data_IF_056964452417
#
_entry.id   IF_056964452417
#
_cell.length_a   1.000
_cell.length_b   1.000
_cell.length_c   1.000
_cell.angle_alpha   90.00
_cell.angle_beta   90.00
_cell.angle_gamma   90.00
#
_symmetry.space_group_name_H-M   'P 1'
#
loop_
_entity.id
_entity.type
_entity.pdbx_description
1 polymer ?
#
# COMPACT_ATOMS: atom_id res chain seq x y z
N UNK A 1 -17.48 16.24 12.42
CA UNK A 1 -18.12 14.74 12.66
C UNK A 1 -17.29 13.86 12.48
N UNK A 2 -16.43 12.48 13.53
CA UNK A 2 -16.16 12.13 13.25
C UNK A 2 -16.65 10.94 12.58
N UNK A 3 -16.27 10.44 11.06
CA UNK A 3 -16.52 9.46 10.19
C UNK A 3 -16.85 8.08 11.12
N UNK A 4 -17.96 7.43 10.51
CA UNK A 4 -18.19 5.99 11.41
C UNK A 4 -17.26 4.83 11.27
N UNK A 5 -16.29 5.50 10.55
CA UNK A 5 -14.77 4.56 10.51
C UNK A 5 -14.37 4.14 11.98
N UNK A 6 -14.64 4.90 12.41
CA UNK A 6 -13.51 4.88 14.43
C UNK A 6 -14.73 3.95 14.71
N UNK A 7 -16.05 3.64 14.68
CA UNK A 7 -16.67 2.75 15.41
C UNK A 7 -16.53 1.20 15.12
N UNK A 8 -15.76 1.03 13.96
CA UNK A 8 -15.41 -0.70 13.31
C UNK A 8 -14.88 -1.07 14.35
N UNK A 9 -15.01 -1.53 15.50
CA UNK A 9 -13.87 -2.79 16.26
C UNK A 9 -13.07 -3.55 15.84
N UNK A 10 -13.61 -3.88 14.36
CA UNK A 10 -12.99 -5.13 13.62
C UNK A 10 -13.06 -4.57 12.42
N UNK A 11 -11.33 -4.81 11.58
CA UNK A 11 -11.47 -4.25 10.40
C UNK A 11 -11.53 -6.14 9.33
N UNK A 12 -12.21 -5.69 8.19
CA UNK A 12 -12.81 -6.85 7.04
C UNK A 12 -11.52 -6.91 5.92
N UNK A 13 -10.72 -7.50 6.04
CA UNK A 13 -9.51 -7.17 5.01
C UNK A 13 -10.13 -8.18 3.45
N UNK A 14 -9.75 -7.80 2.58
CA UNK A 14 -10.27 -8.77 1.48
C UNK A 14 -9.93 -10.42 1.52
N UNK A 15 -8.74 -11.12 2.21
CA UNK A 15 -8.89 -12.35 2.76
C UNK A 15 -9.62 -12.92 4.00
N UNK A 16 -10.22 -11.97 4.67
CA UNK A 16 -10.81 -12.29 5.62
C UNK A 16 -12.38 -12.33 4.89
N UNK A 17 -12.80 -11.24 4.15
CA UNK A 17 -13.89 -11.51 3.63
C UNK A 17 -14.38 -13.20 2.36
N UNK A 18 -13.08 -12.90 1.82
CA UNK A 18 -13.11 -14.45 1.07
C UNK A 18 -12.92 -15.98 1.65
N UNK A 19 -12.43 -15.86 2.72
CA UNK A 19 -12.42 -16.91 4.05
C UNK A 19 -14.10 -17.02 4.56
N UNK A 20 -14.84 -15.62 4.91
CA UNK A 20 -15.88 -15.60 5.13
C UNK A 20 -16.79 -16.85 3.75
N UNK A 21 -16.94 -16.04 3.21
CA UNK A 21 -17.49 -16.45 1.80
C UNK A 21 -17.52 -17.68 1.28
N UNK A 22 -16.53 -18.16 1.65
CA UNK A 22 -16.22 -19.62 1.87
C UNK A 22 -16.48 -20.56 2.67
N UNK A 23 -16.67 -20.15 3.75
CA UNK A 23 -16.75 -20.73 5.22
C UNK A 23 -18.54 -20.89 5.44
N UNK A 24 -18.81 -19.94 4.54
CA UNK A 24 -20.43 -19.83 4.80
C UNK A 24 -20.73 -20.48 3.42
N UNK A 25 -20.48 -20.55 2.20
CA UNK A 25 -20.21 -22.01 1.38
C UNK A 25 -20.79 -23.33 1.86
N UNK A 26 -20.05 -23.41 2.92
CA UNK A 26 -19.41 -25.11 3.04
C UNK A 26 -20.47 -25.03 4.49
N UNK A 27 -21.53 -23.89 4.32
CA UNK A 27 -22.46 -23.96 5.96
C UNK A 27 -24.15 -23.45 4.97
N UNK A 28 -24.76 -24.84 4.28
CA UNK A 28 -25.85 -24.23 3.97
C UNK A 28 -26.94 -23.43 4.78
N UNK A 29 -26.46 -23.60 6.09
CA UNK A 29 -28.06 -23.10 7.20
C UNK A 29 -27.43 -21.65 7.27
N UNK A 30 -26.72 -21.37 6.33
CA UNK A 30 -26.57 -19.51 6.51
C UNK A 30 -27.51 -18.66 5.14
N UNK A 31 -27.72 -19.98 4.40
CA UNK A 31 -27.65 -19.00 2.90
C UNK A 31 -28.59 -20.12 2.54
N UNK A 32 -29.07 -21.11 2.38
CA UNK A 32 -29.75 -22.22 2.10
C UNK A 32 -31.44 -22.51 2.06
N UNK A 33 -32.59 -21.35 1.65
CA UNK A 33 -33.67 -21.48 2.30
C UNK A 33 -34.48 -23.19 2.52
N UNK A 34 -33.75 -23.64 1.82
CA UNK A 34 -33.76 -25.11 2.07
C UNK A 34 -33.56 -26.16 3.13
N UNK A 35 -32.59 -25.67 3.79
CA UNK A 35 -31.86 -26.06 4.95
C UNK A 35 -32.31 -26.19 6.36
N UNK A 36 -33.00 -27.62 6.81
CA UNK A 36 -33.79 -27.77 7.74
C UNK A 36 -33.16 -26.58 8.84
N UNK A 37 -32.68 -26.54 9.28
CA UNK A 37 -31.56 -25.13 10.52
C UNK A 37 -31.43 -23.66 9.93
N UNK A 38 -32.31 -23.23 8.37
CA UNK A 38 -32.35 -22.41 8.26
C UNK A 38 -32.61 -20.69 9.17
N UNK A 39 -34.01 -21.08 9.51
CA UNK A 39 -35.16 -20.39 10.14
C UNK A 39 -34.40 -20.22 11.93
N UNK A 40 -33.62 -21.41 11.98
CA UNK A 40 -33.07 -21.40 13.45
C UNK A 40 -31.71 -20.43 13.58
N UNK A 41 -32.25 -19.35 13.94
CA UNK A 41 -31.53 -17.86 14.74
C UNK A 41 -30.37 -18.64 15.25
N UNK A 42 -30.52 -19.28 16.42
CA UNK A 42 -29.49 -20.00 17.56
C UNK A 42 -28.30 -21.00 16.58
N UNK A 43 -28.83 -21.58 15.72
CA UNK A 43 -27.62 -21.99 15.07
C UNK A 43 -27.23 -21.64 13.94
N UNK A 44 -27.43 -20.48 13.15
CA UNK A 44 -27.08 -19.31 12.27
C UNK A 44 -25.80 -18.27 13.06
N UNK A 45 -26.24 -17.76 14.47
CA UNK A 45 -25.68 -17.33 15.58
C UNK A 45 -24.66 -18.38 15.79
N UNK A 46 -24.47 -19.53 16.06
CA UNK A 46 -23.61 -20.29 16.34
C UNK A 46 -22.50 -20.30 15.48
N UNK A 47 -23.04 -20.46 13.53
CA UNK A 47 -22.59 -20.64 12.87
C UNK A 47 -21.51 -19.30 12.37
N UNK A 48 -21.91 -18.06 12.66
CA UNK A 48 -21.12 -17.07 12.88
C UNK A 48 -20.48 -16.87 14.12
N UNK A 49 -20.85 -17.56 15.55
CA UNK A 49 -19.48 -17.42 16.45
C UNK A 49 -18.66 -18.62 15.87
N UNK A 50 -18.93 -19.59 15.42
CA UNK A 50 -17.40 -20.54 15.02
C UNK A 50 -16.58 -19.79 14.52
N UNK A 51 -17.36 -18.79 12.73
CA UNK A 51 -16.35 -18.20 12.13
C UNK A 51 -15.66 -17.04 13.12
N UNK A 52 -16.05 -16.63 13.99
CA UNK A 52 -15.75 -14.91 14.76
C UNK A 52 -14.26 -16.18 15.75
N UNK A 53 -14.37 -17.49 16.09
CA UNK A 53 -13.82 -17.73 17.31
C UNK A 53 -12.09 -18.02 16.51
N UNK A 54 -11.95 -17.77 15.34
CA UNK A 54 -11.26 -17.98 14.47
C UNK A 54 -10.11 -16.82 14.50
N UNK A 55 -10.82 -15.61 15.43
CA UNK A 55 -9.93 -14.46 14.81
C UNK A 55 -10.14 -14.07 16.55
N UNK A 56 -10.22 -14.73 17.27
CA UNK A 56 -9.84 -14.16 19.03
C UNK A 56 -11.25 -13.98 19.27
N UNK A 57 -10.70 -13.03 20.86
CA UNK A 57 -12.27 -12.73 21.65
C UNK A 57 -12.72 -11.41 21.44
N UNK A 58 -12.41 -10.40 20.89
CA UNK A 58 -12.70 -9.48 20.32
C UNK A 58 -13.78 -9.40 19.34
N UNK A 59 -13.50 -10.88 17.79
CA UNK A 59 -14.47 -10.60 17.22
C UNK A 59 -15.40 -11.16 17.34
N UNK A 60 -16.64 -10.58 17.07
CA UNK A 60 -17.82 -11.30 17.68
C UNK A 60 -18.92 -11.74 16.62
N UNK A 61 -19.28 -12.70 16.70
CA UNK A 61 -20.42 -13.59 16.18
C UNK A 61 -21.10 -12.31 15.19
N UNK A 62 -21.78 -11.05 16.33
CA UNK A 62 -22.64 -10.12 15.22
C UNK A 62 -22.04 -9.17 14.05
N UNK A 63 -20.73 -9.18 14.29
CA UNK A 63 -19.68 -8.32 12.92
C UNK A 63 -19.77 -9.42 11.93
N UNK A 64 -19.46 -10.71 12.03
CA UNK A 64 -19.32 -11.83 11.10
C UNK A 64 -20.66 -11.24 10.31
N UNK A 65 -21.89 -11.44 11.22
CA UNK A 65 -23.78 -11.59 10.70
C UNK A 65 -23.55 -10.49 10.10
N UNK A 66 -23.09 -9.10 10.33
CA UNK A 66 -23.26 -8.26 9.47
C UNK A 66 -22.68 -7.83 8.19
N UNK A 67 -21.19 -8.42 8.41
CA UNK A 67 -20.25 -8.19 7.44
C UNK A 67 -20.79 -8.78 6.01
N UNK A 68 -21.47 -10.12 6.25
CA UNK A 68 -21.85 -10.99 5.67
C UNK A 68 -23.40 -10.42 4.72
N UNK A 69 -24.19 -9.78 5.62
CA UNK A 69 -25.04 -9.27 4.92
C UNK A 69 -25.07 -8.13 4.07
N UNK A 70 -23.70 -7.34 4.34
CA UNK A 70 -23.31 -6.50 3.23
C UNK A 70 -22.77 -7.17 1.83
N UNK A 71 -21.49 -8.55 2.25
CA UNK A 71 -21.28 -8.98 0.81
C UNK A 71 -22.56 -9.79 -0.02
N UNK A 72 -23.79 -9.90 0.90
CA UNK A 72 -24.82 -10.72 -0.05
C UNK A 72 -25.59 -9.35 -0.53
N UNK A 73 -25.76 -8.45 -0.03
CA UNK A 73 -26.53 -7.01 -0.54
C UNK A 73 -25.75 -6.03 -1.84
N UNK A 74 -24.12 -6.38 -1.51
CA UNK A 74 -23.27 -6.40 -2.96
C UNK A 74 -23.98 -7.09 -3.56
N UNK A 75 -23.53 -8.45 -3.45
CA UNK A 75 -24.04 -9.79 -4.90
C UNK A 75 -25.15 -9.19 -5.46
N UNK A 76 -26.63 -9.02 -5.04
CA UNK A 76 -28.01 -8.77 -5.34
C UNK A 76 -27.99 -7.81 -6.00
N UNK A 77 -26.93 -6.57 -5.65
CA UNK A 77 -27.12 -5.41 -6.63
C UNK A 77 -26.54 -5.63 -7.73
N UNK A 78 -25.30 -6.41 -7.82
CA UNK A 78 -24.27 -6.70 -9.20
C UNK A 78 -25.77 -7.70 -10.27
N UNK A 79 -26.07 -8.87 -9.85
CA UNK A 79 -27.24 -9.50 -10.61
C UNK A 79 -28.65 -8.75 -10.85
N UNK A 80 -28.92 -7.87 -10.34
CA UNK A 80 -29.66 -6.52 -11.07
C UNK A 80 -29.24 -5.68 -11.96
N UNK A 81 -27.78 -5.42 -11.69
CA UNK A 81 -27.19 -4.88 -13.35
C UNK A 81 -26.81 -5.58 -14.27
N UNK A 82 -26.99 -6.56 -13.81
CA UNK A 82 -26.36 -8.15 -14.72
C UNK A 82 -27.72 -8.01 -15.80
N UNK A 83 -29.00 -8.35 -14.75
CA UNK A 83 -30.04 -8.83 -15.74
C UNK A 83 -31.06 -7.54 -16.50
N UNK A 84 -30.85 -6.35 -15.81
CA UNK A 84 -30.80 -5.01 -16.61
C UNK A 84 -30.38 -4.88 -17.92
N UNK A 85 -29.18 -5.28 -18.22
CA UNK A 85 -27.69 -4.77 -18.97
C UNK A 85 -28.64 -6.39 -20.55
N UNK A 86 -29.07 -7.50 -19.53
CA UNK A 86 -29.56 -8.32 -20.82
C UNK A 86 -30.66 -7.92 -20.98
N UNK A 87 -31.74 -7.27 -20.08
CA UNK A 87 -33.24 -7.28 -20.55
C UNK A 87 -32.67 -5.78 -22.00
N UNK A 88 -31.47 -4.69 -22.07
CA UNK A 88 -31.74 -3.86 -22.55
C UNK A 88 -31.39 -3.81 -24.13
N UNK A 89 -30.65 -5.21 -23.82
CA UNK A 89 -30.19 -5.96 -25.46
C UNK A 89 -28.33 -5.22 -25.41
N UNK A 90 -28.23 -4.63 -24.74
CA UNK A 90 -26.41 -4.03 -25.15
C UNK A 90 -25.95 -4.99 -25.39
N UNK A 91 -25.36 -4.61 -26.57
CA UNK A 91 -24.28 -5.64 -27.48
C UNK A 91 -22.97 -6.65 -26.61
N UNK A 92 -23.01 -5.72 -25.61
CA UNK A 92 -21.67 -6.25 -24.51
C UNK A 92 -21.96 -6.74 -22.77
N UNK A 93 -22.14 -7.94 -22.25
CA UNK A 93 -22.64 -8.01 -21.35
C UNK A 93 -22.73 -7.12 -20.17
N UNK A 94 -22.87 -6.85 -19.14
CA UNK A 94 -22.08 -5.64 -17.97
C UNK A 94 -21.40 -7.15 -17.16
N UNK A 95 -19.71 -6.27 -17.41
CA UNK A 95 -19.05 -7.58 -16.72
C UNK A 95 -18.69 -6.94 -15.03
N UNK A 96 -19.06 -7.28 -13.99
CA UNK A 96 -19.42 -7.30 -12.56
C UNK A 96 -17.19 -7.42 -12.34
N UNK A 97 -17.08 -6.39 -11.58
CA UNK A 97 -15.15 -6.21 -10.98
C UNK A 97 -15.68 -6.05 -9.81
N UNK A 98 -15.98 -6.99 -9.26
CA UNK A 98 -15.93 -7.16 -7.79
C UNK A 98 -15.45 -8.18 -6.84
N UNK A 99 -14.57 -8.38 -6.09
CA UNK A 99 -13.34 -9.44 -5.73
C UNK A 99 -13.83 -10.63 -4.67
N UNK A 100 -14.99 -10.25 -5.06
CA UNK A 100 -16.14 -11.71 -4.02
C UNK A 100 -17.22 -12.60 -4.83
N UNK A 101 -17.03 -11.71 -6.25
CA UNK A 101 -18.04 -11.88 -7.24
C UNK A 101 -18.21 -13.96 -7.30
N UNK A 102 -17.04 -14.27 -8.15
CA UNK A 102 -17.21 -15.94 -8.46
C UNK A 102 -17.14 -16.14 -7.36
N UNK A 103 -16.87 -16.28 -6.19
CA UNK A 103 -16.76 -16.68 -5.03
C UNK A 103 -18.01 -17.11 -4.48
N UNK A 104 -19.40 -16.07 -4.49
CA UNK A 104 -20.32 -15.88 -4.00
C UNK A 104 -21.59 -16.22 -5.66
N UNK A 105 -20.71 -16.66 -6.23
CA UNK A 105 -21.34 -17.24 -7.38
C UNK A 105 -22.30 -19.00 -6.99
N UNK A 106 -22.10 -19.71 -5.63
CA UNK A 106 -22.77 -20.25 -5.10
C UNK A 106 -24.39 -20.12 -5.28
N UNK A 107 -24.70 -18.53 -4.69
CA UNK A 107 -25.50 -18.05 -4.33
C UNK A 107 -26.70 -17.71 -5.11
N UNK A 108 -26.06 -17.65 -7.25
CA UNK A 108 -27.11 -18.26 -8.22
C UNK A 108 -27.60 -19.83 -8.62
N UNK A 109 -27.40 -20.98 -7.52
CA UNK A 109 -28.00 -21.93 -7.90
C UNK A 109 -29.33 -22.10 -7.19
N UNK A 110 -29.31 -21.03 -6.35
CA UNK A 110 -30.71 -20.90 -5.91
C UNK A 110 -31.55 -20.02 -6.48
N UNK A 111 -31.17 -19.42 -7.41
CA UNK A 111 -31.83 -18.21 -8.30
C UNK A 111 -32.45 -18.90 -9.87
N UNK A 112 -31.76 -19.90 -9.69
CA UNK A 112 -32.06 -20.59 -10.91
C UNK A 112 -33.34 -21.33 -11.18
N UNK A 113 -34.08 -21.43 -10.18
CA UNK A 113 -35.15 -22.39 -10.27
C UNK A 113 -36.62 -21.64 -9.73
N UNK A 114 -36.49 -20.19 -9.95
CA UNK A 114 -38.19 -19.50 -9.57
C UNK A 114 -39.06 -19.23 -10.54
N UNK A 115 -38.33 -18.97 -11.86
CA UNK A 115 -38.62 -18.62 -13.33
C UNK A 115 -39.70 -20.02 -13.71
N UNK A 116 -39.91 -20.72 -12.94
CA UNK A 116 -40.96 -22.20 -14.08
C UNK A 116 -41.88 -22.51 -13.25
N UNK A 117 -43.07 -22.37 -13.37
CA UNK A 117 -44.39 -22.91 -12.79
C UNK A 117 -45.28 -22.90 -11.37
N UNK A 118 -46.35 -21.94 -11.66
CA UNK A 118 -47.19 -21.94 -11.50
C UNK A 118 -47.71 -20.78 -9.86
N UNK A 119 -48.99 -19.94 -10.96
CA UNK A 119 -49.67 -19.60 -10.16
C UNK A 119 -50.31 -20.47 -9.05
N UNK A 120 -50.37 -20.16 -7.91
CA UNK A 120 -51.65 -20.17 -7.24
C UNK A 120 -51.42 -19.04 -5.79
N UNK A 121 -52.89 -18.73 -5.51
CA UNK A 121 -53.34 -17.33 -4.56
C UNK A 121 -53.01 -17.92 -2.92
N UNK A 122 -52.99 -16.70 -2.64
CA UNK A 122 -53.06 -16.58 -0.78
C UNK A 122 -51.71 -16.88 0.41
N UNK A 123 -51.47 -16.08 1.23
CA UNK A 123 -52.32 -15.61 1.95
C UNK A 123 -51.54 -14.83 2.91
N UNK A 124 -51.36 -13.58 3.28
CA UNK A 124 -50.93 -12.71 4.39
C UNK A 124 -49.91 -12.98 5.77
N UNK A 125 -48.98 -12.92 5.77
CA UNK A 125 -48.92 -12.23 7.52
C UNK A 125 -47.89 -11.04 7.64
N UNK A 126 -48.74 -10.03 8.24
CA UNK A 126 -48.29 -8.50 8.46
C UNK A 126 -46.39 -8.97 9.05
N UNK A 127 -45.83 -7.93 8.89
CA UNK A 127 -45.19 -7.36 10.49
C UNK A 127 -44.29 -5.80 9.64
N UNK A 128 -45.76 -4.53 10.06
CA UNK A 128 -45.46 -3.56 9.94
C UNK A 128 -43.76 -2.72 10.64
N UNK A 129 -42.95 -1.64 10.30
CA UNK A 129 -42.98 -0.51 10.34
C UNK A 129 -42.75 0.49 10.27
N UNK A 130 -43.12 1.21 9.98
CA UNK A 130 -43.11 2.47 9.16
C UNK A 130 -42.30 3.43 9.73
N UNK A 131 -42.07 4.20 8.91
CA UNK A 131 -42.10 6.06 8.73
C UNK A 131 -41.69 6.91 7.92
N UNK A 132 -42.67 7.36 6.36
CA UNK A 132 -42.19 8.64 5.91
C UNK A 132 -41.29 9.08 5.27
N UNK A 133 -41.41 9.19 3.95
CA UNK A 133 -41.26 9.94 2.80
C UNK A 133 -42.64 10.97 3.24
N UNK A 134 -42.35 12.54 2.71
CA UNK A 134 -43.14 13.17 2.92
C UNK A 134 -42.69 14.16 1.56
N UNK A 135 -43.79 14.00 0.06
CA UNK A 135 -43.92 14.78 -0.93
C UNK A 135 -45.40 15.60 -0.92
N UNK A 136 -45.52 16.81 -1.28
CA UNK A 136 -45.97 17.54 -1.23
C UNK A 136 -45.86 18.53 -2.60
N UNK A 137 -46.73 18.71 -4.11
CA UNK A 137 -46.93 18.85 -5.37
C UNK A 137 -47.14 20.19 -5.14
N UNK A 138 -47.26 21.27 -5.62
CA UNK A 138 -48.34 22.30 -5.86
C UNK A 138 -47.71 23.17 -7.54
N UNK A 139 -48.65 23.34 -8.23
CA UNK A 139 -48.53 23.74 -9.55
C UNK A 139 -48.23 25.58 -10.04
N UNK A 140 -48.40 25.71 -11.53
CA UNK A 140 -47.84 26.74 -12.20
C UNK A 140 -49.19 28.07 -11.92
N UNK A 141 -48.33 29.28 -12.34
CA UNK A 141 -48.99 30.52 -13.49
C UNK A 141 -48.27 31.43 -13.35
N UNK A 142 -47.62 32.36 -13.85
CA UNK A 142 -47.55 33.50 -14.84
C UNK A 142 -47.58 35.22 -13.64
N UNK A 143 -47.01 35.70 -14.55
CA UNK A 143 -45.83 36.36 -15.94
C UNK A 143 -45.41 37.73 -15.40
N UNK A 144 -44.00 37.57 -16.52
CA UNK A 144 -43.41 38.93 -16.89
C UNK A 144 -42.50 39.46 -15.64
N UNK A 145 -41.32 39.68 -15.78
CA UNK A 145 -40.87 40.08 -17.13
C UNK A 145 -38.72 40.60 -16.52
N UNK A 146 -38.30 40.81 -18.15
CA UNK A 146 -37.07 40.99 -18.17
C UNK A 146 -35.80 40.14 -17.51
N UNK A 147 -34.72 39.82 -18.92
CA UNK A 147 -33.22 39.67 -18.75
C UNK A 147 -32.67 38.15 -18.94
N UNK A 148 -32.11 38.05 -20.39
CA UNK A 148 -31.05 37.82 -20.45
C UNK A 148 -30.64 36.15 -20.20
N UNK A 149 -30.09 35.45 -21.48
CA UNK A 149 -29.17 34.60 -22.22
C UNK A 149 -28.39 33.13 -20.58
N UNK A 150 -28.84 32.10 -20.99
CA UNK A 150 -27.97 31.16 -21.22
C UNK A 150 -26.92 30.71 -19.99
N UNK A 151 -27.85 29.92 -18.37
CA UNK A 151 -26.71 29.17 -17.44
C UNK A 151 -27.90 28.09 -16.82
N UNK A 152 -27.94 26.82 -17.29
CA UNK A 152 -28.10 25.77 -16.34
C UNK A 152 -27.75 24.73 -16.91
N UNK A 153 -27.66 24.13 -18.20
CA UNK A 153 -26.61 22.83 -18.87
C UNK A 153 -25.29 22.55 -17.95
N UNK A 154 -24.81 23.77 -17.08
CA UNK A 154 -23.17 23.56 -16.25
C UNK A 154 -23.19 22.69 -15.34
N UNK A 155 -24.86 22.84 -14.39
CA UNK A 155 -23.84 22.16 -13.46
C UNK A 155 -24.81 20.59 -13.19
N UNK A 156 -25.45 20.03 -14.27
CA UNK A 156 -25.90 18.67 -14.50
C UNK A 156 -24.57 17.96 -15.51
N UNK A 157 -24.07 18.96 -15.88
CA UNK A 157 -22.64 18.09 -16.81
C UNK A 157 -21.46 18.45 -16.04
N UNK A 158 -21.38 19.59 -15.05
CA UNK A 158 -20.21 19.53 -13.40
C UNK A 158 -20.47 18.39 -12.84
N UNK A 159 -21.80 18.00 -12.21
CA UNK A 159 -21.74 16.99 -11.86
C UNK A 159 -21.82 15.09 -12.47
N UNK A 160 -22.21 15.63 -13.52
CA UNK A 160 -21.77 14.20 -14.76
C UNK A 160 -20.05 14.01 -14.61
N UNK A 161 -19.50 15.16 -14.86
CA UNK A 161 -18.06 15.42 -14.67
C UNK A 161 -17.15 15.06 -13.49
N UNK A 162 -17.71 15.75 -12.40
CA UNK A 162 -17.55 15.74 -11.00
C UNK A 162 -17.65 14.06 -10.47
N UNK A 163 -18.82 13.37 -10.73
CA UNK A 163 -19.36 11.69 -10.98
C UNK A 163 -18.22 10.90 -11.88
N UNK A 164 -17.85 11.43 -13.06
CA UNK A 164 -16.66 10.94 -13.83
C UNK A 164 -15.62 10.51 -13.65
N UNK A 165 -15.21 12.24 -12.63
CA UNK A 165 -13.78 11.89 -12.04
C UNK A 165 -13.16 11.14 -10.75
N UNK A 166 -14.93 11.07 -10.04
CA UNK A 166 -14.94 10.10 -8.45
C UNK A 166 -15.24 8.53 -9.19
N UNK A 167 -15.22 8.18 -10.12
CA UNK A 167 -15.51 7.04 -10.63
C UNK A 167 -14.01 6.93 -11.59
N UNK A 168 -13.77 7.77 -12.42
CA UNK A 168 -12.49 7.43 -13.03
C UNK A 168 -11.67 6.48 -12.30
N UNK A 169 -11.30 6.95 -11.14
CA UNK A 169 -9.94 5.82 -10.36
C UNK A 169 -10.31 6.63 -8.68
N UNK A 170 -10.57 5.46 -7.92
CA UNK A 170 -9.52 5.62 -6.44
C UNK A 170 -8.01 5.93 -6.36
N UNK A 171 -7.76 7.32 -6.88
CA UNK A 171 -6.67 7.92 -7.38
C UNK A 171 -5.75 7.71 -8.73
N UNK A 172 -6.14 8.16 -9.68
CA UNK A 172 -6.04 8.61 -11.02
C UNK A 172 -4.44 9.32 -10.86
N UNK A 173 -3.09 9.05 -11.34
CA UNK A 173 -2.20 9.48 -10.92
C UNK A 173 -2.36 10.60 -12.22
N UNK A 174 -3.19 11.43 -12.08
CA UNK A 174 -3.24 13.00 -12.92
C UNK A 174 -1.82 13.15 -12.95
N UNK A 175 -1.18 13.22 -13.73
CA UNK A 175 0.21 13.47 -13.31
C UNK A 175 1.73 12.47 -14.04
N UNK A 176 1.49 11.43 -13.42
CA UNK A 176 1.95 10.52 -13.12
C UNK A 176 1.91 9.20 -14.28
N UNK A 177 0.56 9.23 -15.03
CA UNK A 177 0.56 8.02 -15.71
C UNK A 177 1.04 8.58 -17.19
N UNK A 178 1.17 9.61 -17.71
CA UNK A 178 2.18 10.00 -18.70
C UNK A 178 3.69 10.03 -18.42
N UNK A 179 3.98 9.78 -17.32
CA UNK A 179 5.56 9.74 -16.80
C UNK A 179 6.16 8.16 -17.47
N UNK A 180 7.28 8.72 -17.91
CA UNK A 180 8.32 6.82 -18.11
C UNK A 180 7.77 6.00 -16.76
N UNK A 181 7.85 6.55 -15.73
CA UNK A 181 8.56 5.37 -14.62
C UNK A 181 7.05 5.36 -14.16
N UNK A 182 5.77 6.28 -14.23
CA UNK A 182 4.29 5.76 -13.84
C UNK A 182 3.85 4.53 -14.02
N UNK A 183 4.03 3.85 -15.33
CA UNK A 183 3.70 2.54 -15.75
C UNK A 183 4.24 1.88 -15.03
N UNK A 184 5.44 1.61 -14.62
CA UNK A 184 6.05 1.08 -13.91
C UNK A 184 5.39 0.82 -12.72
N UNK A 185 5.14 1.80 -11.91
CA UNK A 185 4.79 2.21 -10.92
C UNK A 185 3.52 1.40 -10.07
N UNK A 186 2.70 1.52 -11.54
CA UNK A 186 0.85 0.81 -10.98
C UNK A 186 1.25 -0.80 -11.08
N UNK A 187 2.12 -1.36 -12.02
CA UNK A 187 2.04 -2.42 -12.18
C UNK A 187 2.83 -3.38 -10.89
N UNK A 188 3.87 -2.68 -10.27
CA UNK A 188 4.59 -2.97 -8.71
C UNK A 188 3.23 -2.53 -7.95
N UNK A 189 2.56 -1.75 -7.55
CA UNK A 189 1.30 -1.42 -6.81
C UNK A 189 0.25 -2.19 -6.66
N UNK A 190 -0.56 -2.51 -8.09
CA UNK A 190 -1.29 -3.55 -8.14
C UNK A 190 -1.14 -5.29 -7.86
N UNK A 191 0.37 -5.48 -8.45
CA UNK A 191 1.18 -6.85 -7.45
C UNK A 191 1.34 -6.99 -6.39
N UNK A 192 1.39 -6.10 -5.63
CA UNK A 192 1.41 -5.81 -4.19
C UNK A 192 0.18 -5.93 -3.43
N UNK A 193 -0.87 -5.25 -3.83
CA UNK A 193 -2.21 -5.43 -3.74
C UNK A 193 -3.16 -6.54 -3.64
N UNK A 194 -1.91 -7.63 -4.45
CA UNK A 194 -2.57 -9.10 -4.35
C UNK A 194 -1.79 -9.53 -3.66
N UNK A 195 -0.86 -9.45 -2.76
CA UNK A 195 -0.11 -10.50 -1.25
C UNK A 195 -0.65 -10.50 -0.49
N UNK A 196 -0.61 -11.59 0.42
CA UNK A 196 -1.62 -11.94 1.35
C UNK A 196 -0.37 -11.15 2.46
N UNK A 197 -2.16 -10.48 3.46
CA UNK A 197 -1.47 -9.78 4.55
C UNK A 197 -1.32 -10.33 5.47
N UNK A 198 -1.16 -11.94 5.69
CA UNK A 198 -1.38 -13.00 6.88
C UNK A 198 -0.48 -13.15 7.39
N UNK A 199 1.00 -13.23 6.98
CA UNK A 199 2.13 -13.47 7.78
C UNK A 199 3.31 -12.45 7.69
N UNK A 200 3.40 -11.31 8.12
CA UNK A 200 4.33 -9.81 7.97
C UNK A 200 5.34 -9.81 9.29
N UNK A 201 5.44 -11.44 9.80
CA UNK A 201 6.57 -11.57 10.94
C UNK A 201 7.18 -12.73 10.75
N UNK A 202 8.10 -13.17 10.61
CA UNK A 202 8.62 -14.45 10.99
C UNK A 202 9.92 -14.50 10.99
N UNK A 203 10.05 -15.75 12.51
CA UNK A 203 11.35 -15.85 12.78
C UNK A 203 12.28 -16.43 11.50
N UNK A 204 13.42 -16.20 10.79
CA UNK A 204 14.33 -16.06 9.86
C UNK A 204 15.57 -16.36 10.23
N UNK A 205 15.61 -17.40 10.36
CA UNK A 205 17.24 -18.28 10.88
C UNK A 205 18.04 -18.45 10.00
N UNK A 206 17.45 -18.67 8.52
CA UNK A 206 18.24 -19.22 7.51
C UNK A 206 18.89 -17.57 6.99
N UNK A 207 18.57 -16.63 7.14
CA UNK A 207 19.00 -15.08 6.77
C UNK A 207 20.32 -15.29 7.16
N UNK A 208 20.83 -15.20 8.41
CA UNK A 208 21.93 -15.47 8.55
C UNK A 208 23.24 -16.37 8.23
N UNK A 209 22.81 -17.53 7.33
CA UNK A 209 23.50 -18.55 6.78
C UNK A 209 23.09 -18.49 4.89
N UNK A 210 22.31 -18.38 4.95
CA UNK A 210 21.75 -18.39 3.06
C UNK A 210 21.68 -17.09 2.64
N UNK A 211 23.12 -16.42 2.73
CA UNK A 211 23.30 -14.40 2.57
C UNK A 211 24.13 -14.76 0.97
N UNK A 212 24.06 -13.96 0.09
CA UNK A 212 24.99 -13.53 -0.72
C UNK A 212 25.97 -12.65 0.17
N UNK A 213 27.31 -13.06 -0.41
CA UNK A 213 28.71 -12.50 0.11
C UNK A 213 28.42 -11.09 -0.26
N UNK A 214 28.86 -10.25 1.06
CA UNK A 214 28.76 -8.59 0.78
C UNK A 214 29.76 -8.35 -0.11
N UNK A 215 29.52 -7.73 -0.99
CA UNK A 215 30.90 -6.72 -1.37
C UNK A 215 31.83 -6.14 -1.00
N UNK A 216 33.21 -5.46 -0.85
CA UNK A 216 33.68 -5.39 -0.27
C UNK A 216 33.66 -3.68 -0.99
N UNK A 217 33.07 -2.62 0.10
CA UNK A 217 32.83 -1.15 -0.55
C UNK A 217 33.87 -0.15 -0.01
N UNK A 218 34.47 0.65 -1.06
CA UNK A 218 35.90 0.93 -0.85
C UNK A 218 35.02 2.43 -0.24
N UNK A 219 34.51 3.26 -0.99
CA UNK A 219 33.65 4.17 -0.97
C UNK A 219 31.85 4.60 -1.44
N UNK A 220 31.58 5.65 -1.50
CA UNK A 220 29.84 6.14 -1.98
C UNK A 220 29.53 5.67 -3.34
N UNK A 221 30.56 6.57 -4.22
CA UNK A 221 31.29 5.89 -5.81
C UNK A 221 31.13 5.02 -6.12
N UNK A 222 31.84 3.78 -5.81
CA UNK A 222 32.44 2.89 -6.11
C UNK A 222 31.83 2.69 -7.56
N UNK A 223 32.72 2.11 -8.44
CA UNK A 223 32.59 1.58 -9.90
C UNK A 223 31.73 0.40 -10.21
N UNK A 224 30.80 0.26 -10.72
CA UNK A 224 30.14 -0.91 -11.10
C UNK A 224 30.74 -1.93 -11.60
N UNK A 225 30.97 -3.11 -10.98
CA UNK A 225 32.15 -4.03 -11.61
C UNK A 225 31.15 -5.33 -11.95
N UNK A 226 31.49 -5.61 -13.81
CA UNK A 226 30.74 -6.72 -14.05
C UNK A 226 31.32 -8.21 -13.99
N UNK A 227 32.27 -8.36 -12.91
CA UNK A 227 32.72 -9.34 -12.81
C UNK A 227 32.07 -9.83 -11.28
N UNK A 228 31.91 -8.96 -10.44
CA UNK A 228 30.88 -9.14 -9.01
C UNK A 228 29.86 -9.72 -9.17
N UNK A 229 29.30 -10.34 -8.32
CA UNK A 229 27.66 -10.28 -8.31
C UNK A 229 26.61 -9.21 -8.63
N UNK A 230 25.97 -9.48 -9.57
CA UNK A 230 25.24 -8.22 -10.09
C UNK A 230 23.61 -8.83 -10.08
N UNK A 231 22.76 -8.21 -10.24
CA UNK A 231 21.15 -8.52 -11.03
C UNK A 231 20.66 -8.64 -12.24
N UNK A 232 21.63 -8.57 -13.39
CA UNK A 232 21.96 -8.99 -14.37
C UNK A 232 21.84 -11.15 -14.60
N UNK A 233 22.94 -11.48 -13.16
CA UNK A 233 23.43 -12.63 -13.30
C UNK A 233 22.14 -13.70 -12.14
N UNK A 234 21.30 -13.27 -12.00
CA UNK A 234 20.26 -13.95 -11.09
C UNK A 234 19.39 -14.98 -12.02
N UNK A 235 19.17 -16.12 -11.03
CA UNK A 235 17.96 -16.79 -11.82
C UNK A 235 16.71 -16.44 -12.10
N UNK A 236 15.89 -17.10 -13.31
CA UNK A 236 15.06 -15.94 -13.90
C UNK A 236 13.70 -16.70 -12.35
N UNK A 237 14.01 -17.38 -12.12
CA UNK A 237 13.32 -17.81 -10.99
C UNK A 237 13.28 -16.78 -9.36
N UNK A 238 13.91 -15.90 -9.21
CA UNK A 238 14.11 -15.00 -8.57
C UNK A 238 13.18 -13.56 -9.23
N UNK A 239 12.77 -13.89 -10.24
CA UNK A 239 11.67 -12.15 -11.00
C UNK A 239 11.06 -12.37 -10.85
N UNK A 240 10.32 -11.84 -9.94
CA UNK A 240 8.57 -11.51 -10.26
C UNK A 240 8.20 -10.69 -11.19
N UNK A 241 8.50 -9.88 -11.53
CA UNK A 241 8.04 -9.12 -12.83
C UNK A 241 9.46 -8.19 -13.60
N UNK A 242 9.22 -8.55 -14.98
CA UNK A 242 10.26 -7.52 -15.82
C UNK A 242 9.22 -6.12 -16.14
N UNK A 243 9.87 -5.27 -16.30
CA UNK A 243 8.63 -4.39 -16.75
C UNK A 243 9.89 -3.27 -18.04
N UNK A 244 9.44 -3.82 -18.96
CA UNK A 244 10.26 -2.78 -20.10
C UNK A 244 9.02 -2.00 -20.84
N UNK A 245 9.78 -0.91 -21.35
CA UNK A 245 8.98 0.12 -22.08
C UNK A 245 9.07 -0.40 -23.60
N UNK A 246 8.09 -0.09 -24.13
CA UNK A 246 7.80 -0.30 -26.00
C UNK A 246 9.43 0.12 -26.48
N UNK A 247 9.73 1.47 -26.05
CA UNK A 247 10.68 2.23 -27.06
C UNK A 247 12.23 1.78 -26.29
N UNK A 248 12.51 1.32 -25.27
CA UNK A 248 13.64 1.26 -24.38
C UNK A 248 14.24 -0.15 -24.42
N UNK A 249 15.66 -0.07 -24.63
CA UNK A 249 16.42 -1.50 -24.21
C UNK A 249 15.98 -1.65 -22.71
N UNK A 250 15.65 -0.47 -22.19
CA UNK A 250 16.02 -0.99 -20.22
C UNK A 250 15.00 -1.44 -19.94
N UNK A 251 15.45 -2.42 -18.99
CA UNK A 251 14.31 -2.81 -18.10
C UNK A 251 14.71 -2.97 -16.79
N UNK A 252 13.14 -3.04 -15.94
CA UNK A 252 13.12 -2.68 -14.58
C UNK A 252 12.55 -3.95 -14.27
N UNK A 253 13.54 -4.71 -13.24
CA UNK A 253 12.87 -5.60 -12.48
C UNK A 253 12.89 -5.59 -10.69
N UNK A 254 11.67 -6.17 -10.97
CA UNK A 254 11.23 -6.58 -9.29
C UNK A 254 11.52 -7.97 -8.96
N UNK A 255 12.55 -8.32 -7.94
CA UNK A 255 12.81 -9.60 -8.08
C UNK A 255 12.71 -9.98 -6.05
N UNK A 256 12.61 -11.34 -6.15
CA UNK A 256 12.62 -11.84 -4.71
C UNK A 256 13.82 -11.68 -3.98
N UNK A 257 13.80 -11.21 -2.86
CA UNK A 257 15.13 -10.83 -2.17
C UNK A 257 15.75 -12.21 -1.60
N UNK A 258 16.29 -13.05 -1.96
CA UNK A 258 16.90 -14.43 -1.09
C UNK A 258 16.77 -14.56 0.02
N UNK A 259 17.36 -13.26 0.60
CA UNK A 259 17.54 -12.90 2.04
C UNK A 259 16.27 -12.01 2.53
N UNK A 260 15.33 -12.73 2.52
CA UNK A 260 13.92 -11.44 3.03
C UNK A 260 14.45 -11.20 3.81
N UNK A 261 13.90 -10.12 4.92
CA UNK A 261 13.57 -9.34 6.25
C UNK A 261 12.35 -10.01 6.63
N UNK A 262 11.03 -9.69 5.97
CA UNK A 262 10.00 -9.85 6.09
C UNK A 262 9.19 -10.44 5.00
N UNK A 263 8.23 -11.44 4.74
CA UNK A 263 7.58 -12.13 3.90
C UNK A 263 7.36 -11.18 2.83
N UNK A 264 7.24 -11.25 1.39
CA UNK A 264 7.51 -10.36 -0.01
C UNK A 264 8.58 -9.69 0.04
N UNK A 265 9.38 -9.75 1.12
CA UNK A 265 10.96 -8.80 1.09
C UNK A 265 11.29 -9.23 -0.66
N UNK A 266 11.15 -7.53 -1.39
CA UNK A 266 11.81 -7.80 -2.37
C UNK A 266 12.41 -6.69 -3.36
N UNK A 267 13.30 -6.99 -4.51
CA UNK A 267 14.08 -5.55 -5.05
C UNK A 267 13.48 -5.24 -5.83
N UNK A 268 13.49 -3.76 -5.48
CA UNK A 268 13.23 -2.84 -7.19
C UNK A 268 14.58 -2.79 -7.54
N UNK A 269 14.94 -3.12 -9.20
CA UNK A 269 16.22 -3.06 -9.67
C UNK A 269 15.87 -2.16 -10.63
N UNK A 270 15.88 -0.74 -10.99
CA UNK A 270 15.58 -0.05 -11.95
C UNK A 270 16.29 -0.21 -13.18
N UNK A 271 16.25 0.32 -14.16
CA UNK A 271 17.35 0.17 -15.61
C UNK A 271 18.78 -0.89 -15.11
N UNK A 272 17.92 -2.12 -15.10
CA UNK A 272 19.23 -3.59 -14.95
C UNK A 272 20.12 -3.02 -15.93
N UNK A 273 19.91 -3.23 -17.01
CA UNK A 273 20.55 -3.59 -18.16
C UNK A 273 21.48 -2.27 -18.09
N UNK A 274 21.29 -1.26 -17.86
CA UNK A 274 22.37 0.14 -17.70
C UNK A 274 23.23 0.01 -16.58
N UNK A 275 23.49 -1.39 -16.37
CA UNK A 275 24.68 -1.82 -14.85
C UNK A 275 25.04 -0.33 -13.83
N UNK A 276 24.12 0.23 -13.18
CA UNK A 276 24.20 1.30 -12.88
C UNK A 276 24.94 1.13 -10.99
N UNK A 277 26.04 1.78 -10.46
CA UNK A 277 26.05 1.58 -9.43
C UNK A 277 24.87 1.77 -8.48
N UNK A 278 25.47 0.96 -7.19
CA UNK A 278 24.12 1.22 -6.00
C UNK A 278 24.16 3.12 -5.73
N UNK A 279 23.85 4.13 -6.46
CA UNK A 279 23.82 5.38 -6.21
C UNK A 279 22.55 5.71 -6.48
N UNK A 280 21.94 6.62 -6.14
CA UNK A 280 20.45 7.04 -6.84
C UNK A 280 20.54 7.97 -7.67
N UNK A 281 19.42 7.59 -9.01
CA UNK A 281 19.23 8.79 -9.95
C UNK A 281 18.13 9.38 -9.57
N UNK A 282 18.04 10.62 -10.40
CA UNK A 282 16.43 11.16 -10.33
C UNK A 282 15.66 10.43 -10.82
N UNK A 283 15.76 9.81 -12.34
CA UNK A 283 14.68 8.19 -12.44
C UNK A 283 14.34 7.44 -11.57
N UNK A 284 15.35 6.97 -10.89
CA UNK A 284 15.11 5.64 -9.84
C UNK A 284 14.87 6.22 -8.82
N UNK A 285 14.91 7.41 -8.03
CA UNK A 285 14.05 8.37 -7.14
C UNK A 285 12.64 7.87 -7.34
N UNK A 286 12.41 8.90 -8.44
CA UNK A 286 11.03 9.05 -9.81
C UNK A 286 10.23 7.82 -9.36
N UNK A 287 10.58 6.47 -9.70
CA UNK A 287 9.92 5.41 -9.71
C UNK A 287 9.54 5.01 -8.33
N UNK A 288 10.40 5.09 -7.48
CA UNK A 288 10.33 4.39 -6.03
C UNK A 288 9.19 5.24 -5.09
N UNK A 289 9.18 6.22 -5.85
CA UNK A 289 8.41 7.53 -4.90
C UNK A 289 6.85 7.08 -5.93
N UNK A 290 7.08 6.92 -7.31
CA UNK A 290 5.51 7.02 -7.70
C UNK A 290 5.18 5.40 -7.48
N UNK A 291 5.84 4.50 -7.03
CA UNK A 291 5.35 3.00 -6.67
C UNK A 291 4.61 2.88 -5.35
N UNK A 292 5.09 3.98 -4.35
CA UNK A 292 4.40 4.03 -2.86
C UNK A 292 3.33 5.28 -3.13
N UNK A 293 3.33 5.84 -3.96
CA UNK A 293 2.35 7.15 -4.12
C UNK A 293 1.12 6.49 -4.93
N UNK A 294 0.91 5.03 -5.89
CA UNK A 294 0.26 4.54 -6.49
C UNK A 294 -0.09 2.91 -5.92
N UNK A 295 0.40 2.53 -5.12
CA UNK A 295 0.09 1.81 -4.21
C UNK A 295 -0.97 2.03 -3.04
N UNK A 296 -0.70 3.38 -2.44
CA UNK A 296 -1.41 3.86 -1.50
C UNK A 296 -1.82 3.01 -0.86
N UNK A 297 -1.18 2.04 -0.09
CA UNK A 297 -0.85 1.04 0.98
C UNK A 297 0.07 1.57 2.38
N UNK A 298 -0.54 1.94 2.76
CA UNK A 298 0.08 2.38 4.53
C UNK A 298 1.03 1.66 5.02
N UNK A 299 1.45 0.06 4.49
CA UNK A 299 2.18 -0.83 4.65
C UNK A 299 3.45 -1.04 3.86
N UNK A 300 3.41 -0.38 2.89
CA UNK A 300 4.51 -0.76 1.49
C UNK A 300 5.34 0.62 2.16
N UNK A 301 6.66 0.02 2.02
CA UNK A 301 7.50 1.05 1.96
C UNK A 301 8.99 0.58 1.14
N UNK A 302 9.55 1.69 0.77
CA UNK A 302 10.82 1.17 -0.12
C UNK A 302 12.35 2.06 0.75
N UNK A 303 12.99 0.91 0.99
CA UNK A 303 13.98 1.12 1.75
C UNK A 303 15.51 1.43 0.87
N UNK A 304 16.31 2.22 0.99
CA UNK A 304 17.43 2.33 0.20
C UNK A 304 19.04 2.29 1.08
N UNK A 305 19.93 1.46 0.59
CA UNK A 305 21.05 1.72 1.52
C UNK A 305 21.85 2.54 0.08
N UNK A 306 22.86 3.69 0.45
CA UNK A 306 24.27 3.57 0.00
C UNK A 306 25.17 2.40 0.29
N UNK A 307 25.77 2.45 -0.51
CA UNK A 307 27.46 1.69 0.00
C UNK A 307 27.87 1.58 0.84
N UNK A 308 28.42 2.99 1.23
CA UNK A 308 28.88 3.03 2.61
C UNK A 308 27.79 2.74 3.42
N UNK A 309 26.53 2.92 3.58
CA UNK A 309 25.36 3.14 4.34
C UNK A 309 24.64 1.37 4.63
N UNK A 310 25.22 0.68 4.49
CA UNK A 310 25.21 -0.79 4.74
C UNK A 310 24.59 -1.57 3.53
N UNK A 311 24.58 -0.76 2.13
CA UNK A 311 24.36 -1.51 1.28
C UNK A 311 25.58 -3.32 0.87
N UNK A 312 25.18 -4.33 0.40
CA UNK A 312 25.27 -5.13 0.46
C UNK A 312 26.14 -5.42 -1.65
N UNK A 313 25.57 -4.72 -2.21
CA UNK A 313 25.45 -4.78 -3.95
C UNK A 313 26.00 -3.97 -4.37
N UNK A 314 27.19 -3.51 -5.61
CA UNK A 314 26.80 -2.27 -5.92
C UNK A 314 26.12 -2.79 -7.25
N UNK A 315 24.78 -2.98 -7.23
CA UNK A 315 24.32 -2.76 -8.55
C UNK A 315 22.61 -1.66 -7.96
N UNK A 316 22.04 -0.96 -8.36
CA UNK A 316 21.45 0.28 -8.71
C UNK A 316 20.11 -0.79 -8.05
N UNK A 317 19.19 -0.93 -6.76
CA UNK A 317 18.52 -1.29 -6.35
C UNK A 317 17.94 -0.57 -4.57
N UNK A 318 16.63 -0.89 -4.81
CA UNK A 318 15.86 -0.47 -3.39
C UNK A 318 15.39 -1.63 -2.90
N UNK A 319 14.86 -1.43 -1.75
CA UNK A 319 14.29 -2.23 -0.95
C UNK A 319 12.96 -2.34 -0.95
N UNK A 320 12.00 -3.50 -0.91
CA UNK A 320 10.75 -3.26 -1.09
C UNK A 320 10.12 -3.96 -0.15
N UNK A 321 9.26 -3.72 0.99
CA UNK A 321 8.81 -4.33 2.11
C UNK A 321 7.67 -3.81 2.52
N UNK A 322 6.60 -5.03 2.82
CA UNK A 322 5.46 -4.56 3.37
C UNK A 322 5.73 -4.82 5.12
N UNK A 323 5.20 -4.07 5.91
CA UNK A 323 5.20 -3.92 7.36
C UNK A 323 3.67 -3.12 7.81
N UNK A 324 3.59 -4.07 8.60
CA UNK A 324 1.62 -3.86 9.10
C UNK A 324 1.73 -2.74 10.25
N UNK A 325 2.83 -2.42 10.94
CA UNK A 325 3.03 -1.71 12.10
C UNK A 325 3.51 -0.85 11.22
N UNK A 326 3.23 0.71 12.42
CA UNK A 326 3.81 2.00 12.60
C UNK A 326 4.93 1.67 12.71
N UNK A 327 6.22 2.44 12.18
CA UNK A 327 7.65 2.45 12.48
C UNK A 327 7.61 3.39 13.13
N UNK A 328 8.48 3.86 14.36
CA UNK A 328 8.90 4.47 14.80
C UNK A 328 8.89 5.71 14.29
N UNK A 329 9.70 5.94 13.51
CA UNK A 329 10.16 7.17 12.64
C UNK A 329 8.87 7.91 12.11
N UNK A 330 7.55 7.19 11.92
CA UNK A 330 6.90 7.87 11.16
C UNK A 330 5.78 8.36 12.10
N UNK A 331 5.78 8.47 13.58
CA UNK A 331 5.06 8.82 14.39
C UNK A 331 5.67 9.97 15.22
N UNK A 332 6.79 10.40 14.61
CA UNK A 332 7.95 11.29 15.45
C UNK A 332 7.29 12.75 15.03
N UNK A 333 7.45 14.09 15.32
CA UNK A 333 7.21 14.85 15.17
C UNK A 333 8.41 15.61 14.30
N UNK A 334 8.05 16.33 13.20
CA UNK A 334 9.04 17.12 11.91
C UNK A 334 8.47 18.46 12.77
N UNK A 335 9.76 19.09 11.95
CA UNK A 335 9.86 20.55 12.02
C UNK A 335 10.48 21.13 11.20
N UNK A 336 9.64 22.24 10.28
CA UNK A 336 9.93 22.57 9.26
C UNK A 336 11.46 23.62 9.26
N UNK A 337 12.17 23.27 8.46
CA UNK A 337 13.64 23.35 8.31
C UNK A 337 13.68 24.74 7.00
N UNK A 338 14.14 24.38 6.00
CA UNK A 338 14.29 25.45 5.29
C UNK A 338 13.67 24.69 3.60
N UNK A 339 12.74 25.60 2.76
CA UNK A 339 12.16 25.54 1.53
C UNK A 339 11.56 24.17 1.83
N UNK A 340 11.68 23.14 0.82
CA UNK A 340 10.41 22.02 1.11
C UNK A 340 11.14 21.27 2.52
N UNK A 341 12.13 21.16 2.85
CA UNK A 341 12.57 20.64 4.10
C UNK A 341 12.60 20.50 5.46
N UNK A 342 12.29 19.44 5.56
CA UNK A 342 11.41 19.28 7.26
C UNK A 342 12.86 18.23 7.95
N UNK A 343 13.14 18.63 9.01
CA UNK A 343 14.54 17.89 10.25
C UNK A 343 13.66 17.32 11.03
N UNK A 344 14.47 16.35 11.66
CA UNK A 344 14.11 15.62 12.92
C UNK A 344 15.69 15.71 13.11
N UNK A 345 15.73 16.14 14.18
CA UNK A 345 17.05 16.68 15.09
C UNK A 345 17.24 16.25 16.62
N UNK A 346 15.88 16.29 17.28
CA UNK A 346 15.63 16.51 18.76
C UNK A 346 14.69 14.89 18.46
N UNK A 347 14.99 13.85 19.65
CA UNK A 347 13.82 13.01 19.99
C UNK A 347 14.11 12.16 19.43
N UNK A 348 15.01 11.77 18.28
CA UNK A 348 15.04 10.34 18.05
C UNK A 348 16.96 10.03 17.46
N UNK A 349 17.12 8.80 17.89
CA UNK A 349 18.42 8.86 18.04
C UNK A 349 19.65 8.86 17.02
N UNK A 350 18.96 9.00 15.23
CA UNK A 350 19.92 9.70 14.28
C UNK A 350 18.77 10.70 13.89
N UNK A 351 19.26 11.85 13.55
CA UNK A 351 19.01 12.98 12.73
C UNK A 351 18.38 12.28 11.61
N UNK A 352 17.45 13.16 10.76
CA UNK A 352 16.90 12.73 9.58
C UNK A 352 16.34 14.25 8.97
N UNK A 353 16.25 14.32 7.52
CA UNK A 353 15.31 15.33 6.41
C UNK A 353 14.45 14.77 5.74
N UNK A 354 13.43 14.98 6.10
CA UNK A 354 12.05 14.66 5.26
C UNK A 354 11.47 15.36 3.96
N UNK A 355 10.86 15.03 3.12
CA UNK A 355 10.55 15.42 2.34
C UNK A 355 8.94 15.04 1.91
N UNK A 356 7.99 16.39 1.75
CA UNK A 356 6.57 15.30 1.69
C UNK A 356 6.22 15.31 0.21
N UNK A 357 5.69 14.25 -0.39
CA UNK A 357 5.45 14.39 -1.61
C UNK A 357 4.00 13.79 -2.09
N UNK A 358 3.25 14.85 -2.70
CA UNK A 358 1.95 14.19 -3.38
C UNK A 358 2.06 14.12 -4.73
N UNK A 359 0.72 13.35 -5.15
CA UNK A 359 1.05 12.69 -6.90
C UNK A 359 1.08 14.14 -7.45
N UNK A 360 0.99 15.55 -7.60
CA UNK A 360 1.08 16.45 -8.57
C UNK A 360 2.40 17.19 -8.14
N UNK A 361 2.76 17.14 -7.25
CA UNK A 361 4.07 17.81 -6.55
C UNK A 361 5.43 16.36 -7.11
N UNK A 362 4.85 15.20 -6.98
CA UNK A 362 6.21 14.60 -7.69
C UNK A 362 7.30 14.31 -8.50
N UNK A 363 6.79 14.91 -9.90
CA UNK A 363 8.35 16.02 -10.34
C UNK A 363 9.18 16.60 -9.75
N UNK A 364 8.41 17.58 -9.11
CA UNK A 364 9.23 19.24 -8.52
C UNK A 364 9.73 18.25 -7.26
N UNK A 365 9.10 17.89 -6.30
CA UNK A 365 10.08 17.45 -5.04
C UNK A 365 11.03 16.36 -5.49
N UNK A 366 11.01 15.18 -6.63
CA UNK A 366 11.74 14.69 -7.03
C UNK A 366 13.31 15.12 -7.24
N UNK A 367 13.06 16.48 -7.86
CA UNK A 367 14.17 17.16 -8.40
C UNK A 367 14.87 17.92 -6.94
N UNK A 368 13.62 18.44 -6.15
CA UNK A 368 14.70 18.90 -5.02
C UNK A 368 15.15 18.02 -3.78
N UNK A 369 14.65 16.67 -3.79
CA UNK A 369 15.39 15.78 -3.13
C UNK A 369 16.48 15.24 -3.55
N UNK A 370 16.30 14.81 -5.41
CA UNK A 370 17.78 14.53 -5.72
C UNK A 370 18.59 15.71 -5.54
N UNK A 371 18.49 17.16 -5.47
CA UNK A 371 19.40 17.64 -4.94
C UNK A 371 20.58 17.80 -3.73
N UNK A 372 19.40 17.23 -2.46
CA UNK A 372 20.13 16.80 -1.40
C UNK A 372 20.64 15.89 -1.45
N UNK A 373 20.61 14.33 -2.34
CA UNK A 373 21.41 13.88 -2.25
C UNK A 373 22.87 13.69 -3.14
N UNK A 374 22.50 14.33 -4.64
CA UNK A 374 23.34 14.98 -5.03
C UNK A 374 24.67 15.52 -4.12
N UNK A 375 23.95 16.29 -3.39
CA UNK A 375 24.96 16.94 -2.21
C UNK A 375 25.73 16.10 -1.37
N UNK A 376 25.29 15.21 -0.93
CA UNK A 376 25.62 13.94 0.38
C UNK A 376 26.51 13.35 -1.01
N UNK A 377 26.13 12.82 -2.20
CA UNK A 377 27.20 11.94 -2.88
C UNK A 377 28.64 13.00 -3.50
N UNK A 378 28.69 14.09 -3.86
CA UNK A 378 29.75 14.78 -3.79
C UNK A 378 30.38 15.29 -2.58
N UNK A 379 29.96 15.38 -1.39
CA UNK A 379 30.71 15.60 -0.07
C UNK A 379 30.97 14.12 0.49
N UNK A 380 30.65 12.93 -0.11
CA UNK A 380 31.09 11.81 0.43
C UNK A 380 30.23 11.47 1.67
N UNK A 381 28.84 11.50 1.56
CA UNK A 381 28.25 11.79 3.25
C UNK A 381 27.10 10.16 2.81
N UNK A 382 27.54 9.07 3.91
CA UNK A 382 26.56 7.66 3.55
C UNK A 382 25.40 8.39 4.03
N UNK A 383 24.02 7.75 3.35
CA UNK A 383 22.91 8.00 3.45
C UNK A 383 22.52 6.53 3.64
N UNK A 384 20.81 6.45 4.50
CA UNK A 384 20.01 5.60 4.13
C UNK A 384 18.85 6.97 3.58
N UNK A 385 17.88 6.15 2.81
CA UNK A 385 16.58 6.28 2.46
C UNK A 385 15.18 5.87 2.76
N UNK A 386 14.07 6.06 3.52
CA UNK A 386 12.82 5.34 3.40
C UNK A 386 11.69 6.28 3.09
N UNK A 387 11.03 5.33 1.82
CA UNK A 387 9.72 6.16 1.59
C UNK A 387 8.80 5.19 1.70
N UNK A 388 7.98 6.19 2.34
CA UNK A 388 6.49 5.59 3.02
C UNK A 388 5.69 6.76 2.78
N UNK A 389 3.90 6.10 3.43
CA UNK A 389 2.91 6.80 3.09
C UNK A 389 2.34 7.44 4.03
N UNK A 390 2.75 7.26 5.53
CA UNK A 390 2.22 8.08 6.83
C UNK A 390 2.28 9.25 6.92
N UNK A 391 1.36 10.24 6.60
CA UNK A 391 1.46 11.56 6.80
C UNK A 391 1.32 12.03 8.02
N UNK A 392 2.19 13.31 9.10
CA UNK A 392 1.65 13.73 9.74
C UNK A 392 0.55 14.45 10.66
N UNK A 393 -0.29 15.12 9.18
CA UNK A 393 -1.21 16.06 9.30
C UNK A 393 -2.45 15.62 8.37
N UNK A 394 -2.45 14.66 7.38
CA UNK A 394 -3.17 14.27 6.41
C UNK A 394 -3.34 13.04 6.09
N UNK A 395 -4.79 12.37 5.88
CA UNK A 395 -4.86 11.07 5.47
C UNK A 395 -5.02 11.09 3.83
N UNK A 396 -4.06 11.87 2.92
CA UNK A 396 -4.59 12.25 1.29
C UNK A 396 -3.81 11.68 0.91
N UNK A 397 -2.93 10.49 1.28
CA UNK A 397 -2.36 9.55 0.19
C UNK A 397 -0.94 10.40 -0.71
N UNK A 398 -0.53 11.38 0.12
CA UNK A 398 0.98 11.52 0.19
C UNK A 398 2.21 10.46 0.59
N UNK A 399 3.45 10.57 -0.15
CA UNK A 399 4.50 10.29 0.49
C UNK A 399 5.58 10.45 1.31
N UNK A 400 6.49 10.67 2.34
CA UNK A 400 6.94 10.85 2.64
C UNK A 400 8.77 10.60 2.88
N UNK A 401 9.37 10.56 1.49
CA UNK A 401 10.65 10.49 1.95
C UNK A 401 11.48 11.35 2.74
N UNK A 402 11.62 10.44 3.88
CA UNK A 402 13.03 10.11 5.04
C UNK A 402 14.30 9.61 4.36
N UNK A 403 15.53 10.87 4.64
CA UNK A 403 16.96 10.66 4.62
C UNK A 403 17.93 10.73 5.69
N UNK A 404 18.04 9.98 6.35
CA UNK A 404 19.27 9.65 6.98
C UNK A 404 20.65 9.92 6.80
N UNK A 405 21.27 11.09 6.83
CA UNK A 405 22.82 11.05 6.52
C UNK A 405 23.47 10.40 7.86
N UNK A 406 24.76 9.49 7.97
CA UNK A 406 25.08 9.50 8.71
C UNK A 406 26.78 8.89 8.69
N UNK A 407 27.10 8.37 9.79
CA UNK A 407 28.60 7.88 9.81
C UNK A 407 28.72 7.14 8.69
N UNK A 408 29.64 6.82 7.87
CA UNK A 408 29.69 5.51 6.47
C UNK A 408 30.59 5.18 7.55
N UNK A 409 30.29 3.64 6.18
CA UNK A 409 31.60 2.59 6.68
C UNK A 409 32.37 2.60 5.69
N UNK A 410 33.36 1.42 5.40
CA UNK A 410 34.50 0.83 4.26
C UNK A 410 34.45 -0.54 4.76
N UNK A 411 34.65 -1.52 3.92
CA UNK A 411 35.28 -2.71 4.05
C UNK A 411 33.61 -3.74 3.66
N UNK A 412 34.02 -4.74 3.84
CA UNK A 412 33.19 -5.97 3.84
C UNK A 412 32.03 -5.83 4.87
N UNK A 413 31.00 -6.11 4.54
CA UNK A 413 29.93 -5.90 5.47
C UNK A 413 29.77 -6.91 6.73
N UNK A 414 29.78 -7.21 7.52
CA UNK A 414 30.21 -8.34 8.50
C UNK A 414 28.71 -8.99 9.08
N UNK A 415 28.73 -9.86 8.96
CA UNK A 415 27.23 -10.59 8.74
C UNK A 415 26.66 -10.88 10.07
N UNK A 416 27.73 -11.19 11.07
CA UNK A 416 27.21 -11.56 12.41
C UNK A 416 27.28 -10.19 13.20
N UNK A 417 27.49 -9.22 12.70
CA UNK A 417 27.82 -7.42 13.28
C UNK A 417 25.94 -7.26 13.39
N UNK A 418 25.62 -5.98 14.60
CA UNK A 418 24.88 -5.20 14.22
C UNK A 418 24.71 -4.45 13.41
N UNK A 419 24.00 -4.47 11.98
CA UNK A 419 24.76 -3.14 10.76
C UNK A 419 22.75 -2.79 11.14
N UNK A 420 23.16 -1.25 11.38
CA UNK A 420 22.17 -0.63 11.40
C UNK A 420 21.98 -0.04 9.75
N UNK A 421 21.48 -0.37 9.24
CA UNK A 421 20.77 -0.09 7.76
C UNK A 421 19.64 0.83 8.20
N UNK A 422 18.57 1.44 6.39
CA UNK A 422 17.19 1.47 6.56
C UNK A 422 16.06 0.97 7.22
N UNK A 423 16.35 0.03 7.67
CA UNK A 423 14.98 -0.97 8.28
C UNK A 423 15.55 0.03 10.05
N UNK A 424 17.05 -0.39 10.09
CA UNK A 424 17.35 -0.25 12.13
C UNK A 424 17.16 1.32 12.12
N UNK A 425 17.40 2.39 10.96
CA UNK A 425 17.33 3.77 11.47
C UNK A 425 16.17 4.02 11.54
N UNK A 426 14.67 3.13 10.74
CA UNK A 426 13.05 3.84 10.84
C UNK A 426 12.62 3.20 12.21
N UNK A 427 12.96 2.51 12.90
CA UNK A 427 12.80 1.59 14.06
C UNK A 427 12.31 0.13 14.18
N UNK A 428 12.85 -0.47 12.72
CA UNK A 428 12.39 -1.93 12.24
C UNK A 428 13.77 -2.98 12.59
N UNK A 429 13.93 -3.68 13.89
CA UNK A 429 15.05 -4.20 14.02
C UNK A 429 14.81 -5.91 14.07
N UNK A 430 15.39 -6.52 12.80
CA UNK A 430 15.88 -7.85 12.56
C UNK A 430 16.50 -8.47 13.97
N UNK A 431 15.38 -9.35 14.76
CA UNK A 431 16.65 -9.93 15.63
C UNK A 431 16.48 -11.26 15.39
N UNK A 432 17.66 -11.86 15.27
CA UNK A 432 18.03 -13.60 15.09
C UNK A 432 17.90 -14.75 16.41
N UNK A 433 18.16 -14.01 17.24
CA UNK A 433 18.23 -14.69 18.80
C UNK A 433 16.80 -14.52 19.44
N UNK A 434 16.11 -15.76 19.94
CA UNK A 434 15.03 -16.05 20.94
C UNK A 434 15.16 -15.18 22.08
N UNK A 435 16.22 -15.12 23.02
CA UNK A 435 16.56 -14.48 24.38
C UNK A 435 16.72 -13.92 24.01
N UNK A 436 17.59 -12.93 23.14
CA UNK A 436 17.93 -11.68 22.88
C UNK A 436 16.03 -10.64 22.43
N UNK A 437 15.60 -11.10 21.30
CA UNK A 437 13.70 -11.22 20.67
C UNK A 437 13.04 -11.02 22.74
N UNK A 438 12.84 -11.59 23.23
CA UNK A 438 12.28 -11.57 24.50
C UNK A 438 12.76 -10.43 25.53
N UNK A 439 14.47 -10.19 25.36
CA UNK A 439 14.66 -9.29 26.32
C UNK A 439 15.40 -7.79 26.01
N UNK A 440 15.29 -7.80 24.58
CA UNK A 440 15.77 -6.05 24.28
C UNK A 440 14.80 -5.12 24.55
N UNK A 441 15.40 -4.00 24.82
CA UNK A 441 14.52 -2.80 25.01
C UNK A 441 14.89 -2.02 23.90
N UNK A 442 14.28 -0.47 24.01
CA UNK A 442 14.45 0.45 23.38
C UNK A 442 15.69 1.11 23.92
N UNK A 443 16.35 1.07 25.32
CA UNK A 443 17.34 1.35 26.01
C UNK A 443 18.91 0.59 25.96
N UNK A 444 18.49 -0.34 25.21
CA UNK A 444 19.71 -0.50 24.68
C UNK A 444 19.93 -0.79 22.93
N UNK A 445 18.96 -0.13 22.55
CA UNK A 445 19.03 0.10 21.07
C UNK A 445 19.04 1.43 20.76
N UNK A 446 19.01 2.28 21.89
CA UNK A 446 19.53 3.67 21.10
C UNK A 446 20.96 3.86 20.79
N UNK A 447 21.57 3.41 22.06
CA UNK A 447 22.93 3.74 21.17
C UNK A 447 23.34 3.00 20.68
N UNK A 448 22.86 2.08 20.07
CA UNK A 448 23.71 1.20 18.69
C UNK A 448 23.11 2.06 17.98
N UNK A 449 22.06 3.34 17.65
CA UNK A 449 21.54 3.94 16.55
C UNK A 449 22.62 5.54 16.87
N UNK A 450 22.79 5.87 17.99
CA UNK A 450 23.61 7.30 18.03
C UNK A 450 24.60 6.77 17.50
N UNK A 451 25.28 5.67 17.61
CA UNK A 451 26.88 5.82 17.01
C UNK A 451 26.54 5.94 15.64
N UNK A 452 25.88 5.60 14.74
CA UNK A 452 25.70 6.28 12.93
C UNK A 452 24.95 8.34 13.06
N UNK A 453 24.70 8.66 13.90
CA UNK A 453 24.87 9.79 14.00
C UNK A 453 26.00 10.83 13.27
N UNK A 454 25.73 11.42 12.60
CA UNK A 454 26.92 12.54 11.83
C UNK A 454 27.34 13.35 13.10
N UNK A 455 28.70 13.46 13.65
CA UNK A 455 29.76 14.16 14.51
C UNK A 455 29.17 16.18 14.39
N UNK A 456 29.27 16.41 12.59
CA UNK A 456 28.72 18.07 12.48
C UNK A 456 27.45 17.82 12.07
N UNK A 457 26.56 17.55 12.61
CA UNK A 457 25.07 17.51 11.68
C UNK A 457 24.65 19.09 12.13
N UNK A 458 24.86 19.81 12.70
CA UNK A 458 24.77 20.84 12.53
C UNK A 458 25.12 21.85 11.47
N UNK A 459 26.43 21.43 11.65
CA UNK A 459 27.30 22.20 10.20
C UNK A 459 26.75 21.46 9.00
N UNK A 460 26.20 20.41 8.81
CA UNK A 460 25.31 19.60 7.76
C UNK A 460 24.47 20.70 7.70
N UNK A 461 23.82 20.91 8.30
CA UNK A 461 22.55 21.69 8.46
C UNK A 461 22.56 22.79 7.53
N UNK A 462 23.64 23.95 8.13
CA UNK A 462 23.65 25.05 7.51
C UNK A 462 24.23 24.85 6.44
N UNK A 463 24.80 23.92 5.90
CA UNK A 463 25.28 23.91 4.37
C UNK A 463 24.19 23.26 3.64
N UNK A 464 22.65 22.84 3.99
CA UNK A 464 21.43 22.70 3.34
C UNK A 464 20.85 23.97 3.68
N UNK A 465 20.84 24.33 4.16
CA UNK A 465 20.06 25.83 4.37
C UNK A 465 20.36 26.58 3.11
N UNK A 466 22.05 26.87 3.24
CA UNK A 466 22.27 27.57 1.77
C UNK A 466 22.18 26.80 0.39
N UNK A 467 21.76 25.63 0.30
CA UNK A 467 21.16 24.61 -0.73
C UNK A 467 19.90 25.26 -1.36
N UNK A 468 18.85 25.63 -0.28
CA UNK A 468 17.84 25.77 -0.73
C UNK A 468 17.23 27.26 -0.38
#
# INVERSE_FOLDING_TARGET
MISDFAKEKVFWTRKMNLKLVKFIESRPNIWNPKHPKYTSVAVRDQTYAEFASEYGNEFTWQAVKDRWTNIRSTFANYLRKINHSRQKGDAEPYKVNWHLWEACSFLLKINRKSNNLDNHEEQNVNETDETTDRKEEISDEEFSDDNSNSLNSSCVNVAKNLASVFRGVQNDAFGLNNTKTGHVGQVVAKKLSQMNSYDAAQLNPERGTNRRIPEQINNIRQEFDENKFNFTKISSKEILFSLCEDDDQDTHLLVINVSPISRYHSLLCPSVNKKLPQVVTHESLQLAVNVVLIAQDRNVRIGFNSLCAMASVNHLHYHLFVEKFTLPIESMEWKHFEGPVYCLNENYPVPAFCFEVDQKSSHKMCKEIFKLLQYFLHNSIAHNILITTRCFAKNDGSAQVLIFPRKGTIGVKQLTAFNVAVCELSGWFPVYDEQAFSTLTAEDLEPELKKWKLENFDKLCDEIKGLY
#
